data_IF_188282229209
#
_entry.id   IF_188282229209
#
_cell.length_a   1.000
_cell.length_b   1.000
_cell.length_c   1.000
_cell.angle_alpha   90.00
_cell.angle_beta   90.00
_cell.angle_gamma   90.00
#
_symmetry.space_group_name_H-M   'P 1'
#
loop_
_entity.id
_entity.type
_entity.pdbx_description
1 polymer ?
#
# COMPACT_ATOMS: atom_id res chain seq x y z
N UNK A 1 31.33 -37.32 57.57
CA UNK A 1 30.52 -36.27 57.75
C UNK A 1 31.08 -35.29 56.79
N UNK A 2 30.00 -34.42 56.56
CA UNK A 2 29.95 -33.31 55.22
C UNK A 2 31.18 -33.85 54.04
N UNK A 3 30.79 -32.92 53.00
CA UNK A 3 29.60 -32.46 52.37
C UNK A 3 30.04 -31.85 50.98
N UNK A 4 28.70 -31.64 50.82
CA UNK A 4 28.78 -31.20 48.63
C UNK A 4 29.54 -29.85 48.59
N UNK A 5 30.53 -29.51 47.56
CA UNK A 5 30.38 -28.46 46.70
C UNK A 5 31.03 -28.55 45.25
N UNK A 6 30.28 -28.29 44.29
CA UNK A 6 30.37 -28.80 42.58
C UNK A 6 30.99 -26.90 42.33
N UNK A 7 32.22 -26.94 41.88
CA UNK A 7 32.67 -25.64 41.50
C UNK A 7 32.46 -25.90 39.97
N UNK A 8 31.41 -24.80 39.42
CA UNK A 8 31.26 -24.84 38.18
C UNK A 8 32.64 -23.77 37.37
N UNK A 9 33.06 -24.96 36.10
CA UNK A 9 34.44 -24.39 35.32
C UNK A 9 33.95 -23.63 33.75
N UNK A 10 33.66 -22.36 33.58
CA UNK A 10 33.31 -22.17 32.76
C UNK A 10 33.78 -22.11 31.18
N UNK A 11 33.41 -23.13 30.16
CA UNK A 11 33.79 -23.12 28.84
C UNK A 11 34.23 -21.99 28.17
N UNK A 12 35.76 -22.18 27.58
CA UNK A 12 36.35 -21.17 26.59
C UNK A 12 35.89 -21.64 24.97
N UNK A 13 35.06 -20.50 24.48
CA UNK A 13 34.76 -20.58 23.15
C UNK A 13 36.21 -21.20 22.56
N UNK A 14 35.97 -21.43 21.48
CA UNK A 14 37.35 -21.95 20.34
C UNK A 14 36.70 -20.88 19.30
N UNK A 15 37.66 -20.29 19.54
CA UNK A 15 37.55 -18.93 17.99
C UNK A 15 38.06 -19.82 17.04
N UNK A 16 36.61 -19.96 15.95
CA UNK A 16 37.16 -20.55 14.27
C UNK A 16 37.46 -19.40 13.62
N UNK A 17 38.37 -19.14 13.60
CA UNK A 17 39.02 -17.71 12.37
C UNK A 17 38.36 -18.28 11.14
N UNK A 18 37.39 -17.89 10.75
CA UNK A 18 36.86 -18.10 8.72
C UNK A 18 38.07 -17.59 7.71
N UNK A 19 38.56 -17.64 7.26
CA UNK A 19 39.28 -17.35 6.35
C UNK A 19 38.34 -16.80 5.32
N UNK A 20 38.64 -15.07 4.96
CA UNK A 20 38.13 -14.15 4.09
C UNK A 20 38.14 -15.43 2.69
N UNK A 21 36.52 -15.22 2.47
CA UNK A 21 36.23 -15.76 1.17
C UNK A 21 36.44 -15.03 0.25
N UNK A 22 37.10 -15.19 -0.89
CA UNK A 22 37.57 -14.91 -1.96
C UNK A 22 36.19 -14.13 -3.27
N UNK A 23 35.97 -13.41 -3.79
CA UNK A 23 34.74 -12.75 -4.16
C UNK A 23 34.78 -13.90 -6.06
N UNK A 24 35.47 -14.74 -6.11
CA UNK A 24 35.05 -15.73 -7.20
C UNK A 24 34.68 -17.32 -6.31
N UNK A 25 35.03 -17.36 -5.25
CA UNK A 25 34.20 -18.44 -4.45
C UNK A 25 32.94 -18.33 -3.99
N UNK A 26 32.80 -16.80 -3.78
CA UNK A 26 31.20 -16.22 -2.93
C UNK A 26 30.32 -16.54 -4.74
N UNK A 27 30.64 -16.46 -6.11
CA UNK A 27 29.71 -16.16 -7.19
C UNK A 27 30.01 -17.83 -7.51
N UNK A 28 30.95 -18.64 -6.90
CA UNK A 28 31.13 -20.21 -7.32
C UNK A 28 31.47 -20.48 -8.66
N UNK A 29 32.34 -19.28 -8.82
CA UNK A 29 32.95 -19.27 -10.53
C UNK A 29 34.59 -19.23 -10.62
N UNK A 30 35.31 -19.72 -12.00
CA UNK A 30 36.91 -19.71 -11.37
C UNK A 30 37.21 -18.44 -11.72
N UNK A 31 38.87 -17.70 -11.40
CA UNK A 31 39.41 -16.62 -11.52
C UNK A 31 39.76 -16.40 -12.49
N UNK A 32 39.44 -17.49 -13.79
CA UNK A 32 39.65 -17.23 -15.07
C UNK A 32 38.10 -16.87 -15.46
N UNK A 33 37.15 -16.73 -14.83
CA UNK A 33 36.07 -16.75 -15.51
C UNK A 33 35.32 -15.55 -16.50
N UNK A 34 35.12 -15.43 -17.53
CA UNK A 34 34.40 -14.34 -18.60
C UNK A 34 33.81 -13.30 -17.75
N UNK A 35 33.45 -12.11 -17.91
CA UNK A 35 32.81 -11.53 -17.59
C UNK A 35 30.93 -11.77 -17.87
N UNK A 36 30.68 -12.54 -19.02
CA UNK A 36 29.45 -13.50 -19.00
C UNK A 36 28.83 -14.62 -18.77
N UNK A 37 29.78 -14.94 -17.73
CA UNK A 37 29.84 -16.07 -16.62
C UNK A 37 29.91 -15.52 -15.27
N UNK A 38 30.10 -14.47 -15.24
CA UNK A 38 30.40 -14.02 -14.17
C UNK A 38 28.92 -13.29 -13.55
N UNK A 39 28.48 -12.60 -14.71
CA UNK A 39 26.80 -12.04 -14.99
C UNK A 39 26.11 -13.09 -14.83
N UNK A 40 26.13 -14.06 -15.45
CA UNK A 40 24.92 -15.52 -15.34
C UNK A 40 25.00 -16.30 -13.98
N UNK A 41 26.31 -16.65 -13.62
CA UNK A 41 26.01 -16.67 -11.79
C UNK A 41 25.77 -15.97 -11.06
N UNK A 42 25.69 -14.61 -11.50
CA UNK A 42 25.33 -13.30 -10.19
C UNK A 42 23.67 -13.02 -10.43
N UNK A 43 23.07 -13.49 -11.26
CA UNK A 43 22.01 -13.69 -11.85
C UNK A 43 21.11 -14.77 -11.28
N UNK A 44 21.73 -15.48 -11.62
CA UNK A 44 21.22 -17.32 -10.55
C UNK A 44 21.03 -17.22 -9.51
N UNK A 45 22.27 -16.47 -8.28
CA UNK A 45 22.46 -16.27 -7.06
C UNK A 45 21.58 -14.82 -6.79
N UNK A 46 21.21 -13.98 -7.48
CA UNK A 46 20.53 -13.01 -7.04
C UNK A 46 19.27 -13.09 -6.73
N UNK A 47 18.79 -14.32 -7.78
CA UNK A 47 17.40 -14.73 -7.77
C UNK A 47 17.32 -15.66 -6.68
N UNK A 48 17.91 -16.62 -6.54
CA UNK A 48 17.94 -17.65 -4.82
C UNK A 48 17.51 -16.33 -3.59
N UNK A 49 18.60 -15.45 -3.67
CA UNK A 49 18.67 -14.82 -2.38
C UNK A 49 17.87 -13.34 -2.61
N UNK A 50 16.89 -13.04 -3.38
CA UNK A 50 16.39 -11.90 -3.43
C UNK A 50 15.39 -11.82 -2.32
N UNK A 51 15.79 -10.46 -1.68
CA UNK A 51 14.74 -10.18 0.00
C UNK A 51 12.96 -10.31 -0.50
N UNK A 52 12.52 -10.42 -1.49
CA UNK A 52 10.74 -10.44 -1.56
C UNK A 52 11.06 -12.11 -2.07
N UNK A 53 11.80 -13.05 -2.92
CA UNK A 53 11.49 -14.19 -3.19
C UNK A 53 11.67 -14.46 -1.47
N UNK A 54 12.51 -14.61 -0.57
CA UNK A 54 13.22 -15.26 0.46
C UNK A 54 12.82 -14.19 1.72
N UNK A 55 11.74 -13.65 1.93
CA UNK A 55 11.62 -13.11 3.14
C UNK A 55 12.12 -13.71 4.30
N UNK A 56 12.96 -13.72 5.13
CA UNK A 56 13.26 -13.40 6.53
C UNK A 56 11.98 -13.85 7.57
N UNK A 57 12.13 -14.63 8.35
CA UNK A 57 11.08 -14.84 9.19
C UNK A 57 11.30 -13.87 10.45
N UNK A 58 11.76 -12.63 10.08
CA UNK A 58 11.56 -11.74 11.38
C UNK A 58 10.34 -11.39 11.70
N UNK A 59 9.31 -11.15 11.28
CA UNK A 59 7.95 -10.86 10.95
C UNK A 59 6.86 -11.97 11.72
N UNK A 60 6.93 -13.10 11.83
CA UNK A 60 5.88 -14.27 11.40
C UNK A 60 5.86 -14.50 13.12
N UNK A 61 6.43 -14.72 14.23
CA UNK A 61 6.31 -14.43 15.51
C UNK A 61 5.49 -13.61 15.95
N UNK A 62 5.55 -12.37 15.52
CA UNK A 62 4.33 -11.05 16.05
C UNK A 62 2.94 -11.74 15.61
N UNK A 63 2.95 -12.69 14.38
CA UNK A 63 1.13 -12.93 13.35
C UNK A 63 1.06 -14.05 14.70
N UNK A 64 1.65 -15.23 15.15
CA UNK A 64 1.03 -16.16 15.86
C UNK A 64 0.68 -16.22 17.38
N UNK A 65 1.21 -14.58 17.63
CA UNK A 65 0.65 -13.90 19.08
C UNK A 65 -0.72 -13.41 19.28
N UNK A 66 -1.33 -12.44 17.58
CA UNK A 66 -2.16 -11.69 17.91
C UNK A 66 -3.73 -13.00 17.45
N UNK A 67 -3.35 -14.05 17.03
CA UNK A 67 -4.84 -14.49 17.02
C UNK A 67 -4.48 -15.72 17.69
N UNK A 68 -5.29 -15.83 18.75
CA UNK A 68 -5.22 -17.30 19.88
C UNK A 68 -5.97 -18.21 19.15
N UNK A 69 -5.33 -18.70 18.41
CA UNK A 69 -6.02 -20.41 17.94
C UNK A 69 -5.71 -21.82 18.68
N UNK A 70 -6.73 -21.62 19.47
CA UNK A 70 -6.18 -23.15 20.11
C UNK A 70 -6.62 -23.94 19.05
N UNK A 71 -5.98 -24.74 18.35
CA UNK A 71 -5.74 -26.05 17.90
C UNK A 71 -5.28 -26.94 18.17
N UNK A 72 -6.13 -28.37 18.38
CA UNK A 72 -5.07 -29.33 18.73
C UNK A 72 -3.80 -30.04 18.21
N UNK A 73 -2.81 -30.61 19.16
CA UNK A 73 -1.71 -30.90 18.41
C UNK A 73 -1.15 -31.66 17.28
N UNK A 74 -2.23 -32.46 16.57
CA UNK A 74 -2.42 -33.76 15.89
C UNK A 74 -2.78 -33.86 14.63
N UNK A 75 -3.03 -32.74 14.54
CA UNK A 75 -3.46 -32.49 12.84
C UNK A 75 -2.51 -31.26 11.85
N UNK A 76 -1.42 -31.09 12.53
CA UNK A 76 -0.29 -30.06 11.56
C UNK A 76 0.47 -31.23 11.08
N UNK A 77 0.56 -32.42 11.12
CA UNK A 77 1.45 -33.52 11.04
C UNK A 77 1.53 -33.96 9.52
N UNK A 78 0.44 -33.91 8.62
CA UNK A 78 0.13 -34.80 7.86
C UNK A 78 -0.16 -33.66 5.98
N UNK A 79 -0.28 -32.48 6.61
CA UNK A 79 -0.43 -31.91 5.30
C UNK A 79 1.16 -30.52 5.23
N UNK A 80 2.19 -30.50 6.10
CA UNK A 80 3.36 -29.71 6.03
C UNK A 80 4.23 -30.42 5.25
N UNK A 81 4.07 -31.74 5.27
CA UNK A 81 5.75 -32.74 4.80
C UNK A 81 5.76 -32.53 3.24
N UNK A 82 4.76 -32.36 2.40
CA UNK A 82 5.05 -32.50 1.00
C UNK A 82 5.12 -30.78 0.33
N UNK A 83 5.40 -29.64 0.96
CA UNK A 83 5.64 -28.51 0.41
C UNK A 83 6.68 -27.67 1.41
N UNK A 84 6.73 -28.30 2.73
CA UNK A 84 7.91 -27.88 3.43
C UNK A 84 9.94 -27.92 3.31
N UNK A 85 9.72 -28.06 2.04
CA UNK A 85 11.46 -28.34 1.62
C UNK A 85 12.16 -27.90 0.65
N UNK A 86 11.73 -26.73 0.58
CA UNK A 86 12.28 -25.50 -0.03
C UNK A 86 12.68 -24.52 0.98
N UNK A 87 14.26 -24.77 1.45
CA UNK A 87 15.31 -24.17 2.04
C UNK A 87 15.12 -22.31 2.06
N UNK A 88 14.49 -22.03 3.68
CA UNK A 88 14.74 -20.56 3.75
C UNK A 88 15.80 -20.53 4.94
N UNK A 89 16.74 -20.09 4.06
CA UNK A 89 18.08 -19.76 5.57
C UNK A 89 18.21 -18.44 6.04
N UNK A 90 18.45 -18.19 7.33
CA UNK A 90 17.84 -17.35 8.19
C UNK A 90 19.06 -16.48 7.89
N UNK A 91 20.38 -16.84 6.98
CA UNK A 91 20.69 -15.45 6.11
C UNK A 91 20.90 -15.24 5.02
N UNK A 92 19.90 -15.44 4.27
CA UNK A 92 19.81 -14.86 2.98
C UNK A 92 19.92 -13.76 2.52
N UNK A 93 19.80 -13.13 3.62
CA UNK A 93 20.21 -11.69 3.01
C UNK A 93 21.57 -11.06 3.05
N UNK A 94 22.42 -12.31 4.21
CA UNK A 94 23.26 -11.89 4.28
C UNK A 94 24.62 -12.17 3.08
N UNK A 95 24.06 -13.66 2.49
CA UNK A 95 24.71 -14.05 1.38
C UNK A 95 24.43 -13.03 -0.18
N UNK A 96 23.00 -12.27 0.14
CA UNK A 96 22.85 -11.74 -1.10
C UNK A 96 23.69 -10.28 -1.42
N UNK A 97 24.23 -9.61 -0.12
CA UNK A 97 25.11 -8.58 0.60
C UNK A 97 26.62 -9.13 -0.22
N UNK A 98 26.86 -10.37 0.51
CA UNK A 98 28.08 -10.81 -0.15
C UNK A 98 27.93 -10.80 -1.52
N UNK A 99 26.85 -11.59 -2.03
CA UNK A 99 26.95 -11.79 -3.64
C UNK A 99 27.07 -10.54 -4.54
N UNK A 100 26.40 -9.59 -3.97
CA UNK A 100 26.41 -8.36 -4.98
C UNK A 100 27.56 -7.56 -4.65
N UNK A 101 28.45 -7.58 -3.71
CA UNK A 101 30.05 -7.18 -3.33
C UNK A 101 30.76 -7.17 -4.55
N UNK A 102 30.66 -9.08 -4.78
CA UNK A 102 31.28 -9.91 -5.45
C UNK A 102 30.98 -9.58 -6.89
N UNK A 103 30.15 -9.21 -7.58
CA UNK A 103 29.78 -8.79 -8.77
C UNK A 103 30.19 -7.36 -9.15
N UNK A 104 29.63 -6.57 -8.10
CA UNK A 104 30.55 -4.70 -8.50
C UNK A 104 32.22 -5.02 -8.67
N UNK A 105 32.83 -5.60 -7.44
CA UNK A 105 34.26 -5.88 -7.91
C UNK A 105 34.95 -6.48 -8.99
N UNK A 106 33.93 -7.81 -8.96
CA UNK A 106 34.36 -8.51 -10.99
C UNK A 106 34.08 -8.39 -11.95
N UNK A 107 32.53 -7.30 -12.06
CA UNK A 107 32.04 -6.77 -13.21
C UNK A 107 33.03 -5.52 -13.41
N UNK A 108 33.48 -4.99 -13.15
CA UNK A 108 34.52 -4.04 -13.82
C UNK A 108 36.10 -4.49 -13.94
N UNK A 109 36.48 -3.78 -14.93
CA UNK A 109 37.91 -4.32 -15.47
C UNK A 109 38.98 -3.88 -14.32
N UNK A 110 38.46 -2.67 -14.18
CA UNK A 110 40.00 -1.70 -13.34
C UNK A 110 39.61 -2.32 -12.01
N UNK A 111 38.49 -2.58 -10.80
CA UNK A 111 38.59 -3.00 -9.65
C UNK A 111 38.41 -5.09 -10.13
N UNK A 112 38.37 -5.07 -10.76
CA UNK A 112 39.05 -6.44 -11.26
C UNK A 112 39.97 -6.66 -10.89
N UNK A 113 40.91 -6.40 -11.47
CA UNK A 113 42.36 -6.14 -11.87
C UNK A 113 43.56 -6.00 -11.01
N UNK A 114 42.70 -4.44 -9.81
CA UNK A 114 43.19 -4.05 -8.34
C UNK A 114 43.44 -5.18 -7.64
N UNK A 115 42.10 -5.68 -7.34
CA UNK A 115 41.61 -7.10 -6.50
C UNK A 115 42.42 -8.52 -6.97
N UNK A 116 43.02 -8.43 -8.19
CA UNK A 116 43.29 -9.91 -8.44
C UNK A 116 45.24 -9.60 -8.28
N UNK A 117 45.31 -8.29 -8.46
CA UNK A 117 46.31 -7.96 -7.63
C UNK A 117 46.91 -7.99 -6.71
N UNK A 118 46.33 -7.03 -5.55
CA UNK A 118 46.51 -6.93 -4.44
C UNK A 118 45.25 -7.47 -3.61
N UNK A 119 44.19 -8.31 -3.76
CA UNK A 119 43.25 -8.33 -2.79
C UNK A 119 42.32 -7.58 -2.39
N UNK A 120 41.02 -7.63 -1.67
CA UNK A 120 40.64 -6.67 -0.74
C UNK A 120 41.25 -5.42 -0.05
N UNK A 121 42.41 -5.87 0.07
CA UNK A 121 43.32 -4.67 0.57
C UNK A 121 43.70 -3.32 -0.61
N UNK A 122 43.54 -3.68 -2.05
CA UNK A 122 43.34 -3.26 -2.85
C UNK A 122 42.01 -1.85 -3.02
N UNK A 123 41.40 -2.85 -2.87
CA UNK A 123 39.54 -1.87 -3.33
C UNK A 123 39.86 -0.61 -1.89
N UNK A 124 40.29 -0.90 -0.66
CA UNK A 124 40.03 0.01 -0.07
C UNK A 124 41.02 1.31 0.01
N UNK A 125 42.07 1.81 -0.63
CA UNK A 125 43.05 2.51 -0.99
C UNK A 125 42.46 3.13 -2.15
N UNK A 126 41.04 3.18 -3.15
CA UNK A 126 40.79 3.64 -4.33
C UNK A 126 39.66 4.59 -4.56
N UNK A 127 39.73 5.10 -2.78
CA UNK A 127 38.58 6.01 -2.66
C UNK A 127 39.21 7.20 -1.68
N UNK A 128 39.44 8.20 -2.24
CA UNK A 128 39.81 9.52 -1.53
C UNK A 128 38.21 10.01 -1.07
N UNK A 129 38.31 10.63 0.41
CA UNK A 129 37.36 11.36 0.75
C UNK A 129 36.44 10.41 1.62
N UNK A 130 36.96 10.73 2.61
CA UNK A 130 35.92 10.60 4.25
C UNK A 130 34.48 10.51 4.33
N UNK A 131 34.33 9.16 4.80
CA UNK A 131 32.69 9.11 5.38
C UNK A 131 32.53 6.87 5.62
N UNK A 132 32.35 7.05 7.15
CA UNK A 132 31.80 5.96 7.95
C UNK A 132 30.73 4.87 6.63
N UNK A 133 31.43 3.75 6.63
CA UNK A 133 31.24 2.52 5.45
C UNK A 133 29.74 1.72 6.43
N UNK A 134 29.19 2.00 7.43
CA UNK A 134 28.37 1.37 8.20
C UNK A 134 27.20 1.02 7.13
N UNK A 135 26.40 1.59 6.00
CA UNK A 135 25.06 0.91 4.91
C UNK A 135 25.65 0.96 3.68
N UNK A 136 24.97 0.15 2.94
CA UNK A 136 25.38 -0.15 1.76
C UNK A 136 24.19 0.49 0.88
N UNK A 137 23.04 0.95 1.96
CA UNK A 137 21.86 0.86 1.41
C UNK A 137 21.76 2.67 0.87
N UNK A 138 22.50 3.72 1.50
CA UNK A 138 22.82 5.06 1.45
C UNK A 138 24.09 5.29 0.22
N UNK A 139 24.86 4.10 -0.30
CA UNK A 139 25.44 4.39 -1.88
C UNK A 139 24.55 4.32 -2.14
N UNK A 140 23.46 3.48 -2.67
CA UNK A 140 23.13 3.36 -4.15
C UNK A 140 22.15 4.67 -4.22
N UNK A 141 21.50 5.51 -3.31
CA UNK A 141 20.96 6.48 -3.33
C UNK A 141 22.11 7.90 -4.27
N UNK A 142 22.85 7.90 -3.46
CA UNK A 142 24.03 8.74 -3.93
C UNK A 142 24.89 8.69 -5.25
N UNK A 143 24.97 7.07 -5.70
CA UNK A 143 25.50 6.87 -6.56
C UNK A 143 24.66 6.46 -7.77
N UNK A 144 23.79 6.20 -7.63
CA UNK A 144 22.51 6.49 -9.32
C UNK A 144 22.00 7.83 -9.06
N UNK A 145 22.00 8.72 -8.19
CA UNK A 145 21.55 10.24 -8.15
C UNK A 145 23.33 10.96 -8.43
N UNK A 146 24.13 10.01 -8.20
CA UNK A 146 25.43 10.71 -8.75
C UNK A 146 26.66 9.98 -10.36
N UNK A 147 25.74 9.43 -10.72
CA UNK A 147 26.58 8.32 -11.38
C UNK A 147 26.10 7.64 -13.06
N UNK A 148 24.97 7.96 -13.57
CA UNK A 148 24.13 7.51 -14.19
C UNK A 148 24.26 8.42 -15.40
N UNK A 149 24.96 9.11 -15.79
CA UNK A 149 25.19 10.29 -16.81
C UNK A 149 26.65 10.92 -17.44
N UNK A 150 27.56 9.74 -17.88
CA UNK A 150 28.54 10.25 -18.52
C UNK A 150 28.05 9.74 -20.42
N UNK A 151 27.70 10.45 -20.36
CA UNK A 151 26.99 10.55 -21.83
C UNK A 151 26.01 11.56 -22.52
N UNK A 152 26.40 12.81 -21.47
CA UNK A 152 25.26 14.03 -21.29
C UNK A 152 26.72 15.04 -21.66
N UNK A 153 27.26 15.19 -22.53
CA UNK A 153 27.50 16.65 -22.94
C UNK A 153 26.48 17.52 -22.92
N UNK A 154 25.65 18.20 -22.22
CA UNK A 154 24.13 18.61 -21.80
C UNK A 154 24.02 18.93 -20.74
N UNK A 155 24.19 20.23 -20.16
CA UNK A 155 23.75 21.39 -19.75
C UNK A 155 23.07 20.65 -17.68
N UNK A 156 23.91 21.37 -17.01
CA UNK A 156 23.44 21.68 -15.83
C UNK A 156 21.89 22.08 -16.04
N UNK A 157 20.61 21.56 -15.70
CA UNK A 157 19.63 21.56 -15.76
C UNK A 157 19.13 23.19 -15.00
N UNK A 158 18.95 24.29 -15.97
CA UNK A 158 18.40 25.28 -15.97
C UNK A 158 16.95 25.15 -15.41
N UNK A 159 17.21 25.03 -14.72
CA UNK A 159 15.40 24.62 -14.14
C UNK A 159 14.96 26.47 -14.07
N UNK A 160 14.87 27.14 -14.96
CA UNK A 160 14.12 28.24 -15.30
C UNK A 160 12.85 28.00 -13.98
N UNK A 161 13.14 28.51 -12.95
CA UNK A 161 12.09 28.77 -11.81
C UNK A 161 10.67 29.72 -12.30
N UNK A 162 10.53 30.07 -13.16
CA UNK A 162 9.73 30.84 -13.68
C UNK A 162 8.75 30.33 -15.03
N UNK A 163 8.75 29.21 -15.20
CA UNK A 163 7.67 28.10 -15.50
C UNK A 163 6.47 28.01 -14.73
N UNK A 164 5.86 28.18 -15.51
CA UNK A 164 4.05 27.18 -15.29
C UNK A 164 4.07 25.74 -14.84
N UNK A 165 3.78 25.92 -13.52
CA UNK A 165 3.53 24.90 -12.47
C UNK A 165 2.28 24.50 -12.28
N UNK A 166 1.96 23.23 -12.32
CA UNK A 166 0.40 22.53 -12.54
C UNK A 166 0.27 22.74 -11.19
N UNK A 167 -1.16 22.57 -11.19
CA UNK A 167 -1.85 22.81 -9.76
C UNK A 167 -1.54 21.21 -8.64
N UNK A 168 -1.92 21.84 -7.69
CA UNK A 168 -1.75 20.03 -6.57
C UNK A 168 -3.32 19.88 -7.03
N UNK A 169 -3.29 18.51 -6.35
CA UNK A 169 -4.21 17.74 -6.86
C UNK A 169 -5.45 17.95 -5.28
N UNK A 170 -6.09 17.53 -5.07
CA UNK A 170 -7.31 17.68 -4.05
C UNK A 170 -7.98 16.46 -3.67
N UNK A 171 -7.86 16.03 -2.56
CA UNK A 171 -8.29 14.83 -2.11
C UNK A 171 -10.01 14.97 -0.95
N UNK A 172 -10.89 14.76 -1.43
CA UNK A 172 -12.17 15.01 -0.59
C UNK A 172 -12.64 13.32 -0.29
N UNK A 173 -12.82 13.28 1.18
CA UNK A 173 -13.42 11.98 1.35
C UNK A 173 -15.20 12.22 1.56
N UNK A 174 -15.78 11.26 0.44
CA UNK A 174 -17.04 11.60 0.63
C UNK A 174 -17.84 10.50 1.44
N UNK A 175 -18.33 10.63 2.34
CA UNK A 175 -19.00 9.40 3.11
C UNK A 175 -20.71 9.08 2.26
N UNK A 176 -21.14 7.83 2.71
CA UNK A 176 -22.05 7.67 1.66
C UNK A 176 -22.54 5.94 2.71
N UNK A 177 -24.15 6.09 2.40
CA UNK A 177 -24.30 5.17 3.65
C UNK A 177 -24.70 4.03 2.55
N UNK A 178 -24.73 2.81 3.22
CA UNK A 178 -24.98 1.51 2.01
C UNK A 178 -25.92 1.10 1.46
N UNK A 179 -27.12 1.43 1.65
CA UNK A 179 -27.67 2.02 -0.02
C UNK A 179 -27.65 3.32 -0.59
N UNK A 180 -27.31 3.88 -0.84
CA UNK A 180 -26.34 5.20 -1.30
C UNK A 180 -25.70 4.64 -2.34
N UNK A 181 -24.42 3.70 -1.86
CA UNK A 181 -23.83 3.25 -2.38
C UNK A 181 -24.25 1.81 -3.25
N UNK A 182 -24.91 1.38 -3.37
CA UNK A 182 -25.89 0.36 -4.08
C UNK A 182 -26.24 1.11 -5.04
N UNK A 183 -27.35 2.18 -4.99
CA UNK A 183 -28.22 2.36 -6.01
C UNK A 183 -27.23 3.61 -6.72
N UNK A 184 -26.37 4.05 -6.35
CA UNK A 184 -25.48 5.28 -6.72
C UNK A 184 -26.38 6.07 -6.50
N UNK A 185 -25.89 7.97 -6.44
CA UNK A 185 -26.38 8.95 -6.18
C UNK A 185 -26.08 10.18 -6.78
N UNK A 186 -26.61 11.29 -6.91
CA UNK A 186 -26.05 12.65 -7.26
C UNK A 186 -25.83 13.54 -5.87
N UNK A 187 -25.11 14.06 -5.52
CA UNK A 187 -24.34 14.58 -4.03
C UNK A 187 -23.97 15.81 -4.77
N UNK A 188 -24.02 17.09 -4.12
CA UNK A 188 -23.99 18.06 -4.36
C UNK A 188 -22.50 18.78 -3.39
N UNK A 189 -21.02 18.63 -3.35
CA UNK A 189 -20.47 18.80 -2.53
C UNK A 189 -19.84 20.55 -2.17
N UNK A 190 -19.54 20.61 -1.43
CA UNK A 190 -18.79 21.74 -0.78
C UNK A 190 -17.34 21.83 -0.96
N UNK A 191 -16.40 22.59 -1.79
CA UNK A 191 -14.96 21.95 -1.70
C UNK A 191 -14.38 24.00 -1.90
N UNK A 192 -13.33 24.07 -0.76
CA UNK A 192 -12.37 25.24 -0.66
C UNK A 192 -11.20 24.70 -1.39
N UNK A 193 -11.14 25.25 -2.79
CA UNK A 193 -9.77 25.40 -3.33
C UNK A 193 -9.04 27.03 -3.95
N UNK A 194 -8.01 26.66 -4.20
CA UNK A 194 -6.93 28.07 -4.89
C UNK A 194 -7.64 27.89 -6.10
N UNK A 195 -8.73 29.03 -6.54
CA UNK A 195 -8.58 29.09 -7.95
C UNK A 195 -7.59 30.33 -8.38
N UNK A 196 -7.26 30.02 -10.00
CA UNK A 196 -6.62 31.64 -10.72
C UNK A 196 -7.18 33.07 -10.33
N UNK A 197 -6.77 34.22 -9.76
CA UNK A 197 -7.42 35.20 -9.58
C UNK A 197 -8.05 35.75 -11.01
N UNK A 198 -9.42 36.15 -10.86
CA UNK A 198 -9.95 36.50 -11.86
C UNK A 198 -9.55 38.05 -11.95
N UNK A 199 -8.65 38.61 -11.15
CA UNK A 199 -8.49 40.41 -11.56
C UNK A 199 -7.18 40.36 -12.12
N UNK A 200 -5.81 39.22 -12.14
CA UNK A 200 -4.92 39.19 -12.88
C UNK A 200 -4.49 38.02 -13.68
N UNK A 201 -5.61 36.75 -13.91
CA UNK A 201 -5.40 35.92 -14.32
C UNK A 201 -4.39 34.93 -13.98
N UNK A 202 -4.51 34.77 -13.15
CA UNK A 202 -2.89 34.19 -12.62
C UNK A 202 -1.96 34.55 -12.84
N UNK A 203 -1.56 35.85 -13.48
CA UNK A 203 -0.18 36.02 -13.83
C UNK A 203 0.60 37.01 -12.22
N UNK A 204 -0.10 37.08 -11.11
CA UNK A 204 0.25 37.67 -10.07
C UNK A 204 0.67 39.30 -10.21
N UNK A 205 0.34 39.72 -10.88
CA UNK A 205 0.98 41.56 -11.60
C UNK A 205 -0.64 42.35 -11.37
N UNK A 206 -0.39 43.63 -11.02
CA UNK A 206 -1.64 44.43 -11.09
C UNK A 206 -1.91 44.41 -12.58
N UNK A 207 -3.12 44.33 -13.29
CA UNK A 207 -3.69 44.17 -14.44
C UNK A 207 -2.92 46.05 -15.16
N UNK A 208 -2.48 46.10 -16.38
CA UNK A 208 -2.15 46.69 -17.10
C UNK A 208 -0.59 47.40 -16.64
N UNK A 209 -0.18 46.91 -15.91
CA UNK A 209 1.46 46.94 -15.97
C UNK A 209 2.38 45.89 -16.06
N UNK A 210 3.55 46.40 -16.49
CA UNK A 210 4.14 44.99 -17.96
C UNK A 210 5.67 44.87 -16.50
N UNK A 211 5.78 43.70 -16.61
CA UNK A 211 6.61 43.35 -15.90
C UNK A 211 8.36 43.54 -16.38
N UNK A 212 9.14 43.99 -15.51
CA UNK A 212 10.04 44.46 -15.79
C UNK A 212 11.68 43.85 -15.57
N UNK A 213 12.72 43.45 -16.28
CA UNK A 213 13.69 42.70 -15.93
C UNK A 213 14.60 43.46 -14.03
N UNK A 214 14.69 42.04 -13.40
CA UNK A 214 14.67 42.72 -12.26
C UNK A 214 16.58 42.95 -12.49
N UNK A 215 16.67 44.00 -11.45
CA UNK A 215 17.99 45.09 -12.04
C UNK A 215 18.70 44.18 -11.21
N UNK A 216 18.88 43.12 -10.03
CA UNK A 216 19.57 42.64 -9.04
C UNK A 216 20.40 41.02 -9.44
N UNK A 217 19.48 40.37 -10.65
CA UNK A 217 19.54 39.65 -11.17
C UNK A 217 19.70 39.57 -12.86
N UNK A 218 19.55 40.80 -12.97
CA UNK A 218 19.71 41.03 -14.28
C UNK A 218 18.39 40.42 -15.14
N UNK A 219 17.60 39.53 -14.84
CA UNK A 219 16.84 38.76 -15.80
C UNK A 219 17.00 36.67 -15.07
N UNK A 220 17.99 36.95 -14.15
CA UNK A 220 18.43 35.43 -14.13
C UNK A 220 17.50 34.69 -12.71
N UNK A 221 17.18 35.35 -12.18
CA UNK A 221 16.39 35.14 -10.49
C UNK A 221 16.98 34.52 -10.10
N UNK A 222 18.26 34.20 -10.03
CA UNK A 222 19.32 33.67 -9.03
C UNK A 222 20.32 35.00 -8.42
N UNK A 223 21.38 34.94 -7.83
CA UNK A 223 22.17 35.73 -7.28
C UNK A 223 23.24 34.55 -7.15
N UNK A 224 25.00 34.65 -7.62
CA UNK A 224 25.81 33.47 -6.64
C UNK A 224 26.37 34.50 -5.75
N UNK A 225 26.39 33.91 -4.87
CA UNK A 225 27.09 34.64 -3.41
C UNK A 225 28.65 33.76 -3.17
N UNK A 226 29.67 34.44 -3.27
CA UNK A 226 31.17 33.78 -3.31
C UNK A 226 31.94 34.04 -1.74
N UNK A 227 32.06 33.08 -1.22
CA UNK A 227 32.31 32.78 0.34
C UNK A 227 33.90 32.61 -0.21
N UNK A 228 34.95 33.42 0.25
CA UNK A 228 36.34 33.36 0.34
C UNK A 228 36.56 32.36 1.40
N UNK A 229 36.80 30.46 1.49
CA UNK A 229 37.56 30.29 2.55
C UNK A 229 38.74 30.34 2.28
N UNK A 230 39.65 29.40 3.59
CA UNK A 230 41.33 28.96 3.37
C UNK A 230 41.32 27.75 2.46
N UNK A 231 40.55 27.10 1.70
CA UNK A 231 40.40 26.40 0.85
C UNK A 231 39.79 26.51 -0.47
N UNK A 232 39.62 27.85 -0.72
CA UNK A 232 38.98 28.40 -1.74
C UNK A 232 38.14 29.53 -1.79
N UNK A 233 37.66 29.59 -3.24
CA UNK A 233 36.49 30.46 -3.08
C UNK A 233 35.07 29.20 -3.48
N UNK A 234 34.25 29.24 -2.78
CA UNK A 234 32.93 28.47 -2.35
C UNK A 234 32.01 29.47 -3.09
N UNK A 235 31.07 29.16 -3.92
CA UNK A 235 29.91 29.84 -4.91
C UNK A 235 29.16 29.10 -4.49
N UNK A 236 27.79 29.51 -4.00
CA UNK A 236 26.58 29.01 -3.66
C UNK A 236 25.95 29.89 -3.99
N UNK A 237 24.70 29.43 -5.11
CA UNK A 237 23.92 29.94 -5.72
C UNK A 237 22.03 30.00 -4.84
N UNK A 238 21.57 31.23 -4.69
CA UNK A 238 20.61 32.08 -4.03
C UNK A 238 19.72 32.51 -4.32
N UNK A 239 18.56 32.22 -4.50
CA UNK A 239 17.28 32.91 -4.97
C UNK A 239 17.62 34.37 -4.60
N UNK A 240 17.46 35.21 -6.29
CA UNK A 240 17.62 36.44 -5.38
C UNK A 240 16.49 37.20 -4.96
N UNK A 241 16.76 37.77 -3.86
CA UNK A 241 15.78 38.75 -2.63
C UNK A 241 14.75 39.20 -3.07
N UNK A 242 15.80 39.72 -4.24
CA UNK A 242 14.59 41.43 -5.00
C UNK A 242 13.26 41.06 -6.02
N UNK A 243 13.36 39.66 -6.37
CA UNK A 243 12.65 39.38 -7.51
C UNK A 243 11.68 37.80 -7.27
N UNK A 244 12.10 36.98 -6.03
CA UNK A 244 11.84 35.87 -5.32
C UNK A 244 12.04 35.01 -5.97
N UNK A 245 12.70 35.08 -6.87
CA UNK A 245 13.21 33.87 -8.04
C UNK A 245 12.95 34.49 -9.36
N UNK A 246 11.72 35.25 -9.61
CA UNK A 246 10.82 35.13 -10.91
C UNK A 246 12.23 35.82 -11.95
N UNK A 247 12.93 36.67 -11.65
CA UNK A 247 14.03 37.17 -12.61
C UNK A 247 13.33 38.83 -13.47
N UNK A 248 11.71 38.59 -12.71
CA UNK A 248 10.88 40.27 -13.38
C UNK A 248 10.35 40.50 -12.26
N UNK A 249 10.44 41.94 -12.05
CA UNK A 249 9.47 42.99 -10.78
C UNK A 249 8.38 43.61 -11.41
N UNK A 250 7.33 43.00 -11.47
CA UNK A 250 5.68 43.70 -11.35
C UNK A 250 5.28 44.46 -10.32
N UNK A 251 4.40 45.30 -10.25
CA UNK A 251 3.53 45.82 -9.34
C UNK A 251 2.25 44.36 -8.61
N UNK A 252 2.49 44.13 -7.67
CA UNK A 252 1.97 43.02 -7.21
C UNK A 252 0.35 43.06 -7.40
N UNK A 253 -0.21 42.12 -7.83
CA UNK A 253 -2.50 42.23 -7.86
C UNK A 253 -2.83 42.74 -6.26
N UNK A 254 -3.78 43.56 -6.34
CA UNK A 254 -4.34 43.62 -4.96
C UNK A 254 -5.19 42.55 -4.19
N UNK A 255 -5.43 42.04 -5.18
CA UNK A 255 -6.45 40.54 -4.22
C UNK A 255 -5.45 39.39 -4.00
N UNK A 256 -4.57 39.35 -5.04
CA UNK A 256 -3.96 37.94 -4.83
C UNK A 256 -2.34 38.23 -4.02
N UNK A 257 -2.09 39.23 -3.97
CA UNK A 257 -1.18 40.11 -2.93
C UNK A 257 0.23 39.32 -3.72
N UNK A 258 0.25 39.13 -5.36
CA UNK A 258 1.26 38.54 -6.08
C UNK A 258 1.50 36.84 -6.31
N UNK A 259 0.73 36.07 -5.55
CA UNK A 259 0.77 34.81 -5.83
C UNK A 259 -0.46 34.25 -7.10
N UNK A 260 -1.36 35.24 -7.78
CA UNK A 260 -2.10 34.57 -8.76
C UNK A 260 -3.36 33.84 -8.48
N UNK A 261 -3.45 33.48 -7.52
CA UNK A 261 -4.58 32.81 -6.97
C UNK A 261 -4.93 33.20 -5.52
N UNK A 262 -6.26 32.94 -5.32
CA UNK A 262 -7.70 33.40 -4.54
C UNK A 262 -8.32 31.83 -3.71
N UNK A 263 -8.39 31.91 -2.57
CA UNK A 263 -9.29 30.92 -2.06
C UNK A 263 -10.41 30.79 -2.30
N UNK A 264 -11.55 29.60 -3.13
CA UNK A 264 -12.75 30.08 -3.32
C UNK A 264 -13.34 28.93 -2.54
N UNK A 265 -15.05 29.04 -2.35
CA UNK A 265 -15.66 27.92 -2.19
C UNK A 265 -16.45 27.43 -3.16
N UNK A 266 -16.22 26.74 -3.76
CA UNK A 266 -17.18 25.89 -4.97
C UNK A 266 -18.32 24.82 -4.68
N UNK A 267 -19.32 24.83 -5.00
CA UNK A 267 -20.21 23.58 -5.07
C UNK A 267 -20.40 22.83 -6.46
N UNK A 268 -19.85 21.37 -6.24
CA UNK A 268 -19.46 20.87 -7.50
C UNK A 268 -20.35 19.18 -7.60
N UNK A 269 -21.56 19.25 -8.09
CA UNK A 269 -21.84 18.08 -8.52
C UNK A 269 -21.19 17.03 -9.04
N UNK A 270 -21.43 16.00 -7.84
CA UNK A 270 -21.01 14.66 -8.25
C UNK A 270 -21.83 13.56 -8.07
N UNK A 271 -21.86 12.55 -10.22
CA UNK A 271 -22.31 11.79 -9.71
C UNK A 271 -21.54 10.30 -9.59
N UNK A 272 -22.10 9.92 -8.21
CA UNK A 272 -21.15 8.70 -8.26
C UNK A 272 -22.49 7.57 -8.60
N UNK A 273 -21.16 6.59 -9.79
CA UNK A 273 -21.76 5.19 -10.51
C UNK A 273 -22.51 4.14 -9.05
N UNK A 274 -23.67 3.63 -9.44
CA UNK A 274 -24.14 2.70 -8.74
C UNK A 274 -22.97 1.34 -7.98
N UNK A 275 -22.95 0.38 -7.19
CA UNK A 275 -22.14 -0.54 -7.32
C UNK A 275 -20.83 0.42 -6.61
N UNK A 276 -20.17 1.28 -6.26
CA UNK A 276 -19.49 1.72 -5.64
C UNK A 276 -19.23 0.77 -4.19
N UNK A 277 -17.75 0.29 -4.44
CA UNK A 277 -17.32 -0.07 -2.81
C UNK A 277 -16.80 1.16 -2.08
N UNK A 278 -16.32 0.84 -0.52
CA UNK A 278 -15.89 1.46 0.19
C UNK A 278 -14.00 1.84 -0.01
N UNK A 279 -13.52 2.92 -0.65
CA UNK A 279 -12.42 3.11 -1.05
C UNK A 279 -11.98 3.36 -2.41
N UNK A 280 -13.21 2.97 -2.90
CA UNK A 280 -13.05 3.65 -4.57
C UNK A 280 -12.95 5.08 -4.74
N UNK A 281 -12.32 5.59 -5.68
CA UNK A 281 -12.11 6.80 -5.70
C UNK A 281 -12.23 7.53 -7.37
N UNK A 282 -13.11 8.80 -7.09
CA UNK A 282 -13.78 8.83 -8.41
C UNK A 282 -12.94 10.43 -8.64
N UNK A 283 -12.04 10.33 -9.74
CA UNK A 283 -11.12 11.34 -10.41
C UNK A 283 -12.88 12.24 -11.03
N UNK A 284 -12.68 14.07 -10.86
CA UNK A 284 -13.01 15.09 -11.04
C UNK A 284 -12.01 16.00 -11.97
N UNK A 285 -11.78 16.04 -13.08
CA UNK A 285 -10.95 16.87 -14.21
C UNK A 285 -11.20 18.12 -13.55
N UNK A 286 -9.78 18.96 -13.05
CA UNK A 286 -9.61 20.59 -13.21
C UNK A 286 -10.22 20.72 -12.24
N UNK A 287 -10.58 20.53 -10.77
CA UNK A 287 -11.35 20.56 -9.94
C UNK A 287 -10.50 20.89 -8.71
N UNK A 288 -8.87 20.17 -8.70
CA UNK A 288 -8.28 20.62 -7.52
C UNK A 288 -7.45 21.89 -7.87
N UNK A 289 -6.43 22.17 -7.29
CA UNK A 289 -5.95 23.91 -6.91
C UNK A 289 -5.58 24.23 -8.11
N UNK A 290 -5.69 25.55 -8.75
CA UNK A 290 -5.21 26.50 -9.73
C UNK A 290 -3.76 26.17 -9.49
N UNK A 291 -2.49 26.34 -11.15
CA UNK A 291 -1.34 26.09 -11.25
C UNK A 291 -1.18 27.52 -10.64
N UNK A 292 0.86 27.77 -10.35
CA UNK A 292 1.03 28.83 -10.63
C UNK A 292 1.32 29.44 -11.84
N UNK A 293 1.54 30.69 -11.72
CA UNK A 293 1.80 31.57 -13.50
C UNK A 293 1.22 30.45 -14.73
N UNK A 294 -0.48 30.33 -14.92
CA UNK A 294 -0.34 29.80 -15.65
C UNK A 294 -0.74 28.19 -15.97
N UNK A 295 0.14 27.31 -15.39
CA UNK A 295 -0.22 26.09 -15.33
C UNK A 295 -1.47 25.61 -14.76
N UNK A 296 -1.44 24.44 -15.67
CA UNK A 296 -3.20 23.87 -15.51
C UNK A 296 -3.39 23.49 -14.28
N UNK A 297 -4.86 23.33 -13.56
CA UNK A 297 -5.46 23.09 -12.46
C UNK A 297 -5.39 21.51 -11.81
N UNK A 298 -5.07 21.39 -11.13
CA UNK A 298 -4.75 19.42 -10.39
C UNK A 298 -6.64 18.86 -10.69
N UNK A 299 -6.05 17.81 -10.14
CA UNK A 299 -7.95 16.96 -10.23
C UNK A 299 -8.31 17.02 -8.85
N UNK A 300 -9.70 16.78 -8.56
CA UNK A 300 -10.11 16.29 -6.84
C UNK A 300 -10.13 14.95 -7.26
N UNK A 301 -9.95 14.24 -6.25
CA UNK A 301 -10.13 12.78 -6.29
C UNK A 301 -11.10 12.74 -5.00
N UNK A 302 -12.20 11.69 -5.30
CA UNK A 302 -13.06 12.03 -4.12
C UNK A 302 -13.03 10.39 -3.69
N UNK A 303 -12.12 10.12 -2.61
CA UNK A 303 -12.46 8.78 -1.47
C UNK A 303 -14.04 8.75 -1.45
N UNK A 304 -14.45 7.54 -1.98
CA UNK A 304 -15.95 7.15 -0.83
C UNK A 304 -15.34 6.18 0.00
N UNK A 305 -16.57 6.96 1.63
CA UNK A 305 -16.15 5.64 2.15
C UNK A 305 -17.85 5.36 2.52
N UNK A 306 -18.05 3.86 3.06
CA UNK A 306 -19.52 3.53 2.84
C UNK A 306 -19.83 3.41 4.12
N UNK A 307 -20.46 3.61 4.83
CA UNK A 307 -21.26 3.40 6.28
C UNK A 307 -21.43 2.10 5.61
N UNK A 308 -21.02 0.96 6.67
CA UNK A 308 -21.95 -0.51 6.62
C UNK A 308 -23.07 -0.48 7.49
N UNK A 309 -23.88 -1.21 6.89
CA UNK A 309 -25.15 -1.26 7.89
C UNK A 309 -24.95 -2.74 8.39
N UNK A 310 -25.92 -2.51 9.64
CA UNK A 310 -25.74 -3.83 10.57
C UNK A 310 -27.08 -4.47 10.54
N UNK A 311 -27.64 -4.88 9.55
CA UNK A 311 -28.38 -5.90 8.79
C UNK A 311 -28.43 -6.72 7.71
N UNK A 312 -27.70 -5.74 6.44
CA UNK A 312 -27.32 -6.25 5.42
C UNK A 312 -25.43 -5.96 5.26
N UNK A 313 -24.84 -7.14 5.36
CA UNK A 313 -23.62 -7.12 4.81
C UNK A 313 -22.85 -7.73 3.62
N UNK A 314 -22.45 -6.78 3.23
CA UNK A 314 -21.89 -7.24 1.59
C UNK A 314 -20.87 -7.88 1.11
N UNK A 315 -20.82 -8.62 0.55
CA UNK A 315 -19.86 -9.95 0.18
C UNK A 315 -19.64 -9.79 -1.13
N UNK A 316 -18.38 -8.44 -1.76
CA UNK A 316 -18.33 -8.34 -2.93
C UNK A 316 -19.96 -7.57 -3.56
N UNK A 317 -20.53 -8.23 -4.66
CA UNK A 317 -21.55 -8.32 -5.35
C UNK A 317 -23.02 -8.72 -4.98
N UNK A 318 -22.65 -9.64 -3.76
CA UNK A 318 -23.92 -10.58 -2.97
C UNK A 318 -24.01 -9.85 -1.81
N UNK A 319 -24.97 -9.92 -1.34
CA UNK A 319 -25.75 -9.47 0.03
C UNK A 319 -26.28 -10.88 0.98
N UNK A 320 -25.26 -10.49 2.06
CA UNK A 320 -25.46 -11.70 2.99
C UNK A 320 -26.20 -11.13 3.97
N UNK A 321 -27.16 -11.64 4.45
CA UNK A 321 -28.34 -11.32 5.70
C UNK A 321 -28.79 -12.86 5.90
N UNK A 322 -28.90 -12.20 7.53
CA UNK A 322 -28.66 -13.49 8.95
C UNK A 322 -30.47 -13.31 8.87
N UNK A 323 -31.04 -14.52 8.71
CA UNK A 323 -32.70 -14.34 8.94
C UNK A 323 -32.97 -15.31 10.04
N UNK A 324 -33.40 -15.23 11.19
CA UNK A 324 -33.29 -15.64 12.82
C UNK A 324 -34.72 -16.34 12.36
N UNK A 325 -34.95 -17.49 12.95
CA UNK A 325 -36.62 -18.43 12.37
C UNK A 325 -36.52 -19.10 13.62
N UNK A 326 -37.55 -19.08 14.13
CA UNK A 326 -38.21 -20.21 15.31
C UNK A 326 -37.86 -21.81 14.64
N UNK A 327 -37.50 -22.41 15.60
CA UNK A 327 -37.47 -24.05 15.20
C UNK A 327 -38.77 -24.58 14.65
N UNK A 328 -39.87 -23.99 15.21
CA UNK A 328 -41.29 -24.56 14.59
C UNK A 328 -41.51 -23.83 13.03
N UNK A 329 -41.03 -22.77 12.95
CA UNK A 329 -41.00 -22.27 11.57
C UNK A 329 -40.26 -22.84 10.55
N UNK A 330 -39.13 -22.96 10.86
CA UNK A 330 -37.88 -24.05 10.15
C UNK A 330 -38.66 -25.70 10.29
N UNK A 331 -39.15 -26.02 11.13
CA UNK A 331 -39.94 -27.63 10.73
C UNK A 331 -41.31 -27.52 9.87
N UNK A 332 -42.11 -26.44 9.72
CA UNK A 332 -43.62 -26.52 9.21
C UNK A 332 -43.13 -25.17 7.65
N UNK A 333 -42.12 -24.74 7.71
CA UNK A 333 -41.58 -23.87 6.40
C UNK A 333 -42.67 -22.53 6.96
N UNK A 334 -42.34 -21.26 6.38
CA UNK A 334 -43.24 -20.06 6.42
C UNK A 334 -42.97 -19.47 4.90
N UNK A 335 -43.23 -17.89 5.11
CA UNK A 335 -43.26 -16.93 4.14
C UNK A 335 -42.89 -15.46 5.26
N UNK A 336 -41.66 -15.18 5.52
CA UNK A 336 -41.19 -14.10 6.09
C UNK A 336 -40.91 -12.83 4.92
N UNK A 337 -41.15 -12.04 5.53
CA UNK A 337 -40.54 -10.56 4.75
C UNK A 337 -38.87 -10.16 4.96
N UNK A 338 -38.04 -10.64 3.77
CA UNK A 338 -36.70 -10.11 4.43
C UNK A 338 -36.60 -8.66 3.89
N UNK A 339 -35.87 -7.72 4.70
CA UNK A 339 -35.43 -6.84 4.26
C UNK A 339 -34.38 -7.00 2.89
N UNK A 340 -34.36 -6.22 1.89
CA UNK A 340 -33.49 -6.60 0.93
C UNK A 340 -33.35 -4.98 0.27
N UNK A 341 -32.11 -4.91 -0.61
CA UNK A 341 -31.74 -3.20 -0.83
C UNK A 341 -33.00 -2.65 -1.18
N UNK A 342 -33.56 -3.24 -2.02
CA UNK A 342 -34.54 -2.55 -3.10
C UNK A 342 -36.24 -2.24 -2.15
N UNK A 343 -36.13 -3.13 -0.60
CA UNK A 343 -37.47 -3.13 -0.36
C UNK A 343 -37.40 -3.95 0.55
N UNK A 344 -38.83 -4.59 0.87
CA UNK A 344 -39.27 -5.95 1.64
C UNK A 344 -39.66 -6.65 0.63
N UNK A 345 -39.31 -7.64 0.76
CA UNK A 345 -39.82 -8.63 -0.38
C UNK A 345 -39.53 -10.36 0.67
N UNK A 346 -41.16 -10.73 0.19
CA UNK A 346 -41.29 -12.44 0.68
C UNK A 346 -40.36 -13.20 0.14
N UNK A 347 -40.10 -14.18 1.69
CA UNK A 347 -38.93 -14.96 1.03
C UNK A 347 -39.91 -16.33 1.62
N UNK A 348 -39.82 -17.40 1.11
CA UNK A 348 -40.68 -18.72 1.44
C UNK A 348 -39.41 -19.15 1.58
N UNK A 349 -39.77 -20.15 3.16
CA UNK A 349 -39.12 -21.32 3.77
C UNK A 349 -39.35 -22.08 3.42
N UNK A 350 -38.93 -23.28 2.48
CA UNK A 350 -39.27 -24.76 3.05
C UNK A 350 -39.29 -25.18 3.82
N UNK A 351 -40.38 -26.20 4.42
CA UNK A 351 -40.30 -27.29 5.60
C UNK A 351 -38.92 -27.72 5.90
N UNK A 352 -38.83 -28.14 6.80
CA UNK A 352 -37.33 -29.02 7.48
C UNK A 352 -36.23 -28.27 7.11
N UNK A 353 -36.37 -26.90 6.82
CA UNK A 353 -34.81 -25.83 6.26
C UNK A 353 -33.88 -26.32 8.28
N UNK A 354 -32.30 -26.64 7.57
CA UNK A 354 -31.36 -26.99 8.18
C UNK A 354 -30.73 -25.36 8.80
N UNK A 355 -30.42 -25.61 10.35
CA UNK A 355 -29.82 -24.12 10.74
C UNK A 355 -28.57 -24.00 9.62
N UNK A 356 -27.76 -23.14 9.42
CA UNK A 356 -27.14 -22.60 8.35
C UNK A 356 -27.52 -22.44 6.93
N UNK A 357 -28.73 -23.08 6.48
CA UNK A 357 -29.24 -23.59 5.14
C UNK A 357 -28.72 -21.92 4.48
N UNK A 358 -28.60 -21.42 3.58
CA UNK A 358 -28.72 -20.25 2.62
C UNK A 358 -29.42 -20.58 1.55
N UNK A 359 -29.98 -19.58 1.52
CA UNK A 359 -31.04 -19.73 0.24
C UNK A 359 -30.75 -18.29 -0.51
N UNK A 360 -30.82 -18.50 -2.11
CA UNK A 360 -30.49 -17.55 -2.59
C UNK A 360 -31.76 -16.85 -3.45
N UNK A 361 -31.44 -15.80 -3.49
CA UNK A 361 -32.94 -14.84 -3.79
C UNK A 361 -31.96 -13.62 -4.88
N UNK A 362 -32.17 -14.42 -6.08
CA UNK A 362 -31.50 -14.02 -7.64
C UNK A 362 -31.78 -12.18 -8.08
N UNK A 363 -31.04 -11.64 -8.58
CA UNK A 363 -30.59 -10.44 -8.98
C UNK A 363 -31.13 -9.16 -7.60
N UNK A 364 -30.73 -9.63 -6.23
CA UNK A 364 -30.94 -8.59 -5.51
C UNK A 364 -30.05 -8.66 -4.70
N UNK A 365 -28.90 -8.42 -5.38
CA UNK A 365 -27.72 -8.40 -4.58
C UNK A 365 -27.01 -6.47 -5.17
N UNK A 366 -25.86 -6.28 -5.34
CA UNK A 366 -25.26 -5.29 -6.00
C UNK A 366 -25.05 -5.11 -7.56
N UNK A 367 -25.05 -4.18 -8.02
CA UNK A 367 -24.67 -3.38 -9.21
C UNK A 367 -23.40 -4.08 -9.59
N UNK A 368 -23.19 -4.27 -10.53
CA UNK A 368 -21.94 -4.50 -10.96
C UNK A 368 -21.69 -3.78 -11.45
N UNK A 369 -19.94 -2.78 -11.26
CA UNK A 369 -19.24 -1.49 -11.71
C UNK A 369 -19.07 -1.67 -13.34
N UNK A 370 -19.67 -0.74 -14.21
CA UNK A 370 -19.96 -0.47 -15.30
C UNK A 370 -20.76 -1.26 -16.46
N UNK A 371 -21.44 -2.52 -15.30
CA UNK A 371 -22.72 -3.05 -15.60
C UNK A 371 -23.74 -3.05 -15.11
N UNK A 372 -25.03 -1.79 -14.92
CA UNK A 372 -26.40 -1.78 -14.55
C UNK A 372 -26.79 -2.92 -14.09
N UNK A 373 -26.89 -3.32 -15.67
CA UNK A 373 -27.58 -4.67 -15.97
C UNK A 373 -27.50 -5.98 -15.01
N UNK A 374 -26.61 -5.90 -14.86
CA UNK A 374 -25.63 -7.14 -14.01
C UNK A 374 -26.19 -7.03 -12.26
N UNK A 375 -26.56 -8.07 -11.67
CA UNK A 375 -26.82 -7.59 -10.26
C UNK A 375 -25.91 -8.77 -9.66
N UNK A 376 -25.58 -9.09 -8.53
CA UNK A 376 -25.54 -9.92 -7.48
C UNK A 376 -26.49 -10.80 -6.81
N UNK A 377 -26.27 -11.65 -6.12
CA UNK A 377 -27.42 -12.02 -5.39
C UNK A 377 -27.22 -11.66 -3.87
N UNK A 378 -28.62 -11.88 -3.26
CA UNK A 378 -28.92 -12.11 -1.94
C UNK A 378 -28.95 -13.33 -1.45
N UNK A 379 -27.73 -14.11 -0.29
CA UNK A 379 -27.49 -14.64 0.04
C UNK A 379 -28.28 -14.90 1.30
N UNK A 380 -29.41 -15.52 1.93
CA UNK A 380 -29.94 -15.42 3.17
C UNK A 380 -29.58 -16.70 4.10
N UNK A 381 -29.15 -16.26 5.26
CA UNK A 381 -28.60 -17.59 5.93
C UNK A 381 -29.46 -17.62 6.92
N UNK A 382 -30.43 -18.83 7.41
CA UNK A 382 -31.20 -19.07 7.83
C UNK A 382 -30.79 -19.57 9.22
N UNK A 383 -30.77 -18.74 10.58
CA UNK A 383 -30.70 -19.13 11.88
C UNK A 383 -31.57 -19.42 12.34
N UNK A 384 -31.68 -20.78 12.69
CA UNK A 384 -32.69 -21.27 13.95
C UNK A 384 -32.68 -21.16 15.23
N UNK A 385 -33.29 -20.33 15.85
CA UNK A 385 -33.50 -19.55 17.12
C UNK A 385 -34.17 -21.01 17.98
N UNK A 386 -33.64 -21.42 18.56
CA UNK A 386 -34.61 -22.24 19.83
C UNK A 386 -34.09 -21.90 20.98
N UNK A 387 -35.27 -21.22 21.55
CA UNK A 387 -35.79 -20.77 23.27
C UNK A 387 -35.09 -21.51 24.05
N UNK A 388 -34.27 -20.81 24.94
CA UNK A 388 -34.03 -21.48 26.13
C UNK A 388 -34.24 -21.65 27.60
N UNK A 389 -35.95 -21.00 27.50
CA UNK A 389 -36.79 -21.56 28.37
C UNK A 389 -38.21 -21.94 27.45
N UNK A 390 -38.81 -22.79 28.50
CA UNK A 390 -39.85 -23.28 27.56
C UNK A 390 -41.12 -23.38 28.78
N UNK A 391 -42.50 -22.81 28.73
CA UNK A 391 -43.75 -23.12 29.48
C UNK A 391 -43.91 -24.81 29.87
N UNK A 392 -44.59 -24.51 30.50
CA UNK A 392 -44.82 -26.49 31.31
C UNK A 392 -45.66 -26.94 30.29
N UNK A 393 -46.58 -26.22 29.56
CA UNK A 393 -47.42 -26.65 28.09
C UNK A 393 -46.91 -27.17 27.29
N UNK A 394 -45.89 -26.48 27.14
CA UNK A 394 -44.91 -26.44 25.40
C UNK A 394 -43.94 -27.37 25.70
N UNK A 395 -43.15 -27.71 26.82
CA UNK A 395 -42.61 -28.99 27.61
C UNK A 395 -43.64 -30.49 27.26
N UNK A 396 -44.09 -29.93 27.81
CA UNK A 396 -45.28 -31.65 27.43
C UNK A 396 -45.53 -31.65 25.84
N UNK A 397 -45.78 -30.79 25.25
CA UNK A 397 -46.11 -30.99 23.69
C UNK A 397 -44.98 -31.45 23.12
N UNK A 398 -43.50 -31.05 23.49
CA UNK A 398 -42.35 -31.63 22.83
C UNK A 398 -41.59 -32.43 23.21
N UNK A 399 -42.05 -33.39 24.70
CA UNK A 399 -41.82 -34.55 24.69
C UNK A 399 -42.46 -35.67 24.62
N UNK A 400 -43.94 -35.38 23.90
CA UNK A 400 -44.86 -36.07 23.23
C UNK A 400 -44.25 -36.26 21.93
N UNK A 401 -43.71 -35.12 20.85
CA UNK A 401 -42.73 -35.13 19.72
C UNK A 401 -41.82 -35.87 20.07
N UNK A 402 -41.36 -36.28 20.76
CA UNK A 402 -39.83 -36.57 21.14
C UNK A 402 -40.11 -38.35 21.08
N UNK A 403 -41.49 -38.37 21.86
CA UNK A 403 -41.52 -40.07 22.17
C UNK A 403 -42.10 -40.84 20.33
N UNK A 404 -42.96 -40.03 19.68
CA UNK A 404 -43.27 -40.16 18.58
C UNK A 404 -42.10 -40.52 17.67
N UNK A 405 -40.95 -39.67 17.80
CA UNK A 405 -40.11 -39.82 16.94
C UNK A 405 -39.07 -41.15 17.19
N UNK A 406 -39.03 -40.91 18.88
CA UNK A 406 -38.45 -42.49 19.04
C UNK A 406 -39.33 -43.89 18.57
N UNK A 407 -40.22 -44.03 18.28
CA UNK A 407 -40.90 -44.98 17.64
C UNK A 407 -40.59 -44.78 16.47
N UNK A 408 -40.66 -44.32 15.55
CA UNK A 408 -39.61 -43.83 13.87
C UNK A 408 -38.77 -44.58 13.99
N UNK A 409 -38.19 -43.92 15.01
CA UNK A 409 -36.68 -44.77 14.30
C UNK A 409 -36.19 -46.42 15.38
N UNK A 410 -37.03 -46.72 15.99
CA UNK A 410 -37.45 -48.09 15.41
C UNK A 410 -37.86 -48.84 14.45
N UNK A 411 -38.48 -48.49 13.46
CA UNK A 411 -39.59 -49.10 12.49
C UNK A 411 -38.50 -48.77 11.34
N UNK A 412 -37.99 -47.94 11.24
CA UNK A 412 -37.12 -47.42 9.74
C UNK A 412 -35.53 -48.06 9.89
N UNK A 413 -35.31 -48.92 10.87
CA UNK A 413 -34.02 -49.70 11.00
C UNK A 413 -34.53 -51.18 10.49
N UNK A 414 -35.65 -51.74 9.46
CA UNK A 414 -35.73 -52.73 9.44
C UNK A 414 -35.81 -53.26 7.82
#
# INVERSE_FOLDING_TARGET
MGSSKTSHCRRGARFIVRAETDYYTVLGVSRNASKSEIKSAYRKLARSYHPDVNKSVDNLVLIAFYYGCLVPFSFIYSISYHCMLFFRDPGAEQKFKEISNAYEVLSDDEKRSLYDKYGEAGLKGAGMGMGDFSNPFDLFESLFEGMGGMGGLGMGGRSSRNRAVDGQDKYYSLVLNFKEAVFGVEKEIEITRLESCGTCNGSGAKPGTTASKCTTCGGQGQVISSARTPLGVFQQVMTCSSCGGMGEISTPCNTCSGDGRVRKTKKISLKVPAGVDSGSRLRVRSEGNAGRRGGSPGDLFVVIQVILDPVLKRDDTNILYTCKVSYIDAILGMTIKVPTVDGMVDLKIPAGTQPNTTLVMAKRGVPVLNKSNMRGDQLVCVQVEIPKQLSSEERKLIEELSDLSKGKTASSRR
#
